data_IF_963578941594
#
_entry.id   IF_963578941594
#
_cell.length_a   1.000
_cell.length_b   1.000
_cell.length_c   1.000
_cell.angle_alpha   90.00
_cell.angle_beta   90.00
_cell.angle_gamma   90.00
#
_symmetry.space_group_name_H-M   'P 1'
#
loop_
_entity.id
_entity.type
_entity.pdbx_description
1 polymer ?
#
# COMPACT_ATOMS: atom_id res chain seq x y z
N UNK A 1 7.22 -9.31 18.73
CA UNK A 1 7.27 -8.51 17.51
C UNK A 1 6.41 -7.32 18.07
N UNK A 2 5.73 -6.03 18.78
CA UNK A 2 5.62 -5.05 19.26
C UNK A 2 7.04 -4.28 19.30
N UNK A 3 8.19 -5.14 19.94
CA UNK A 3 9.73 -4.18 20.21
C UNK A 3 9.85 -4.02 18.53
N UNK A 4 10.06 -4.71 17.58
CA UNK A 4 10.51 -4.76 16.15
C UNK A 4 9.68 -3.64 15.87
N UNK A 5 8.21 -3.53 15.68
CA UNK A 5 7.20 -2.74 15.12
C UNK A 5 7.04 -1.55 15.44
N UNK A 6 7.78 -0.86 16.43
CA UNK A 6 7.75 0.17 17.70
C UNK A 6 9.20 0.93 17.30
N UNK A 7 10.50 0.05 17.38
CA UNK A 7 11.77 0.63 17.24
C UNK A 7 12.45 0.48 15.86
N UNK A 8 12.42 -0.36 15.56
CA UNK A 8 13.12 -0.86 14.31
C UNK A 8 12.40 -0.43 12.72
N UNK A 9 10.62 -1.17 12.93
CA UNK A 9 10.19 -0.62 11.38
C UNK A 9 10.58 0.91 10.86
N UNK A 10 10.14 1.94 12.26
CA UNK A 10 10.09 3.33 11.79
C UNK A 10 11.53 3.78 11.73
N UNK A 11 12.33 3.13 12.06
CA UNK A 11 13.86 3.28 11.63
C UNK A 11 14.14 2.79 9.98
N UNK A 12 13.65 1.59 9.43
CA UNK A 12 13.81 0.86 8.40
C UNK A 12 12.73 1.88 6.98
N UNK A 13 11.33 2.19 7.54
CA UNK A 13 10.47 2.72 7.11
C UNK A 13 10.78 4.08 6.56
N UNK A 14 11.24 5.12 7.66
CA UNK A 14 11.56 6.18 7.95
C UNK A 14 12.11 6.65 6.72
N UNK A 15 13.73 6.00 6.41
CA UNK A 15 14.64 6.17 5.48
C UNK A 15 13.69 6.18 4.17
N UNK A 16 13.43 4.85 3.93
CA UNK A 16 12.29 4.92 2.72
C UNK A 16 11.53 6.22 2.26
N UNK A 17 10.71 7.07 3.62
CA UNK A 17 10.00 7.83 3.07
C UNK A 17 10.70 9.38 3.60
N UNK A 18 11.87 8.94 3.77
CA UNK A 18 12.77 10.49 3.69
C UNK A 18 13.75 10.48 2.43
N UNK A 19 13.95 9.29 1.91
CA UNK A 19 14.63 9.47 0.69
C UNK A 19 13.80 9.52 -0.67
N UNK A 20 12.75 9.02 -0.75
CA UNK A 20 11.32 9.08 -1.86
C UNK A 20 10.62 9.91 -1.38
N UNK A 21 10.43 10.78 -0.75
CA UNK A 21 9.22 11.31 -0.09
C UNK A 21 9.22 13.00 -0.45
N UNK A 22 9.77 13.42 -1.34
CA UNK A 22 9.82 14.40 -1.97
C UNK A 22 9.23 14.29 -2.95
N UNK A 23 9.61 13.29 -3.88
CA UNK A 23 9.04 12.56 -5.10
C UNK A 23 7.93 13.12 -5.45
N UNK A 24 6.86 14.05 -5.98
CA UNK A 24 5.55 13.83 -5.99
C UNK A 24 4.74 12.84 -7.12
N UNK A 25 5.23 11.77 -7.28
CA UNK A 25 4.71 10.67 -8.07
C UNK A 25 5.21 9.77 -7.81
N UNK A 26 4.29 8.59 -7.84
CA UNK A 26 4.55 6.98 -7.59
C UNK A 26 5.85 6.57 -8.02
N UNK A 27 7.05 6.32 -6.98
CA UNK A 27 7.86 4.91 -8.00
C UNK A 27 7.45 3.96 -8.21
N UNK A 28 6.37 3.69 -7.21
CA UNK A 28 5.95 1.93 -7.17
C UNK A 28 5.55 1.67 -8.82
N UNK A 29 4.48 3.07 -8.82
CA UNK A 29 4.09 2.38 -10.51
C UNK A 29 5.63 2.50 -11.42
N UNK A 30 6.26 3.80 -11.39
CA UNK A 30 7.55 3.32 -12.26
C UNK A 30 8.36 2.22 -12.34
N UNK A 31 8.66 1.78 -10.86
CA UNK A 31 9.33 0.10 -10.95
C UNK A 31 8.70 -0.79 -11.54
N UNK A 32 7.19 -1.03 -11.67
CA UNK A 32 6.44 -1.59 -11.82
C UNK A 32 6.35 -1.71 -13.47
N UNK A 33 6.08 -0.48 -14.15
CA UNK A 33 6.17 -0.18 -15.65
C UNK A 33 7.62 -0.62 -15.81
N UNK A 34 8.32 -0.11 -15.56
CA UNK A 34 10.21 -0.61 -15.50
C UNK A 34 10.55 -2.01 -15.62
N UNK A 35 9.99 -3.01 -14.41
CA UNK A 35 10.03 -3.96 -13.76
C UNK A 35 9.45 -4.88 -15.53
N UNK A 36 8.51 -4.45 -15.69
CA UNK A 36 7.88 -5.04 -16.79
C UNK A 36 8.58 -4.75 -18.05
N UNK A 37 8.83 -3.87 -18.27
CA UNK A 37 9.67 -3.52 -19.99
C UNK A 37 10.78 -4.49 -19.87
N UNK A 38 11.51 -4.39 -18.51
CA UNK A 38 12.74 -5.00 -18.43
C UNK A 38 12.85 -6.76 -18.69
N UNK A 39 11.69 -7.26 -17.96
CA UNK A 39 11.57 -8.57 -17.80
C UNK A 39 11.24 -8.82 -19.59
N UNK A 40 10.26 -8.16 -20.53
CA UNK A 40 10.23 -8.58 -21.38
C UNK A 40 11.43 -8.56 -22.13
N UNK A 41 12.19 -7.77 -22.11
CA UNK A 41 13.43 -7.60 -22.79
C UNK A 41 14.19 -8.68 -22.85
N UNK A 42 14.55 -8.93 -21.46
CA UNK A 42 15.42 -9.72 -20.89
C UNK A 42 14.90 -11.59 -21.25
N UNK A 43 13.79 -11.46 -21.15
CA UNK A 43 13.09 -12.65 -21.97
C UNK A 43 12.90 -13.12 -22.99
N UNK A 44 13.10 -11.58 -23.93
CA UNK A 44 13.19 -11.60 -25.63
C UNK A 44 14.72 -12.05 -25.95
N UNK A 45 15.47 -11.30 -25.10
CA UNK A 45 17.36 -11.63 -25.52
C UNK A 45 17.21 -12.94 -24.77
N UNK A 46 16.50 -13.45 -24.26
CA UNK A 46 17.09 -14.87 -23.16
C UNK A 46 16.44 -16.21 -24.55
N UNK A 47 15.59 -15.92 -24.93
CA UNK A 47 15.09 -16.73 -26.12
C UNK A 47 15.76 -17.02 -27.31
N UNK A 48 16.16 -15.24 -28.43
CA UNK A 48 17.27 -15.15 -28.97
C UNK A 48 18.43 -16.24 -28.79
N UNK A 49 18.53 -16.09 -27.78
CA UNK A 49 20.20 -16.99 -27.41
C UNK A 49 19.82 -17.64 -27.53
N UNK A 50 18.83 -18.20 -26.93
CA UNK A 50 18.81 -19.84 -26.43
C UNK A 50 18.59 -20.66 -28.12
N UNK A 51 18.09 -20.14 -29.34
CA UNK A 51 18.05 -20.15 -30.54
C UNK A 51 19.15 -20.29 -31.27
N UNK A 52 19.85 -19.32 -31.00
CA UNK A 52 21.12 -18.78 -31.88
C UNK A 52 22.01 -19.69 -31.43
N UNK A 53 22.79 -19.65 -29.99
CA UNK A 53 24.09 -20.23 -29.64
C UNK A 53 23.87 -21.29 -28.99
N UNK A 54 23.87 -22.63 -29.87
CA UNK A 54 24.44 -24.23 -28.93
C UNK A 54 24.67 -24.69 -27.80
N UNK A 55 26.24 -23.69 -27.84
CA UNK A 55 27.27 -24.01 -26.58
C UNK A 55 26.49 -22.88 -25.47
N UNK A 56 27.14 -23.98 -24.29
CA UNK A 56 27.03 -23.52 -23.09
C UNK A 56 25.36 -22.86 -22.48
N UNK A 57 24.62 -23.63 -23.62
CA UNK A 57 23.33 -23.61 -22.52
C UNK A 57 23.16 -23.82 -21.26
N UNK A 58 23.85 -24.87 -20.83
CA UNK A 58 23.80 -25.56 -19.32
C UNK A 58 24.40 -24.53 -18.48
N UNK A 59 25.80 -23.86 -18.39
CA UNK A 59 25.64 -22.74 -17.71
C UNK A 59 25.15 -21.36 -17.50
N UNK A 60 24.54 -21.06 -18.80
CA UNK A 60 23.49 -19.89 -18.98
C UNK A 60 22.50 -20.27 -18.39
N UNK A 61 22.05 -21.24 -18.50
CA UNK A 61 20.46 -21.73 -17.78
C UNK A 61 20.39 -21.44 -15.96
N UNK A 62 22.19 -22.47 -15.59
CA UNK A 62 22.23 -22.29 -14.31
C UNK A 62 22.56 -21.17 -13.76
N UNK A 63 23.25 -19.60 -14.09
CA UNK A 63 23.26 -18.44 -13.84
C UNK A 63 21.94 -17.80 -14.08
N UNK A 64 21.16 -17.80 -14.50
CA UNK A 64 19.57 -17.19 -14.73
C UNK A 64 18.87 -17.71 -13.62
N UNK A 65 19.33 -18.92 -13.21
CA UNK A 65 18.51 -19.73 -12.19
C UNK A 65 19.19 -19.03 -11.17
N UNK A 66 20.20 -19.25 -11.08
CA UNK A 66 20.85 -18.58 -9.83
C UNK A 66 20.72 -16.91 -9.72
N UNK A 67 20.43 -16.26 -10.78
CA UNK A 67 20.10 -15.17 -10.68
C UNK A 67 19.00 -14.79 -10.20
N UNK A 68 18.18 -15.45 -10.62
CA UNK A 68 16.19 -15.72 -9.81
C UNK A 68 16.59 -16.16 -8.84
N UNK A 69 16.63 -16.76 -8.14
CA UNK A 69 16.61 -17.61 -6.71
C UNK A 69 17.47 -16.15 -6.12
N UNK A 70 18.42 -15.70 -6.00
CA UNK A 70 18.73 -14.75 -5.34
C UNK A 70 18.21 -13.23 -5.56
N UNK A 71 17.37 -13.34 -6.61
CA UNK A 71 16.39 -11.82 -6.64
C UNK A 71 15.35 -11.94 -5.58
N UNK A 72 14.80 -13.21 -6.12
CA UNK A 72 13.96 -13.78 -5.06
C UNK A 72 14.13 -13.90 -3.59
N UNK A 73 15.10 -14.33 -3.06
CA UNK A 73 15.45 -14.16 -2.28
C UNK A 73 15.56 -13.28 -1.16
N UNK A 74 16.22 -12.04 -2.08
CA UNK A 74 16.57 -11.14 -1.55
C UNK A 74 14.93 -10.01 -1.17
N UNK A 75 14.34 -10.23 -2.84
CA UNK A 75 12.87 -9.43 -2.32
C UNK A 75 11.83 -10.34 -0.82
N UNK A 76 12.02 -11.49 -0.89
CA UNK A 76 11.34 -12.29 0.04
C UNK A 76 11.57 -11.48 1.59
N UNK A 77 13.01 -11.63 1.67
CA UNK A 77 13.97 -11.01 2.94
C UNK A 77 13.09 -9.49 2.88
N UNK A 78 13.19 -8.98 2.34
CA UNK A 78 12.90 -7.37 2.22
C UNK A 78 11.42 -7.26 2.05
N UNK A 79 10.45 -8.28 2.31
CA UNK A 79 8.60 -8.54 2.07
C UNK A 79 9.30 -8.95 3.71
N UNK A 80 9.46 -9.49 4.07
CA UNK A 80 9.50 -10.27 5.41
C UNK A 80 9.60 -9.03 6.55
N UNK A 81 11.37 -8.21 6.08
CA UNK A 81 11.23 -7.48 6.94
C UNK A 81 10.44 -6.02 7.67
N UNK A 82 9.84 -5.85 5.73
CA UNK A 82 9.43 -4.42 5.92
C UNK A 82 7.75 -4.22 5.64
N UNK A 83 7.14 -5.41 6.00
CA UNK A 83 6.08 -6.02 6.26
C UNK A 83 5.40 -6.93 6.84
N UNK A 84 6.21 -8.31 6.47
CA UNK A 84 5.37 -9.50 7.01
C UNK A 84 5.62 -9.74 8.52
N UNK A 85 6.64 -9.20 9.23
CA UNK A 85 6.80 -9.37 10.57
C UNK A 85 5.36 -8.89 11.25
N UNK A 86 4.95 -7.23 10.60
CA UNK A 86 3.61 -6.68 10.82
C UNK A 86 2.93 -7.43 11.52
N UNK A 87 2.14 -8.31 10.78
CA UNK A 87 1.55 -9.48 10.86
C UNK A 87 1.68 -10.23 12.18
N UNK A 88 2.48 -10.38 12.76
CA UNK A 88 2.88 -10.78 14.11
C UNK A 88 2.37 -10.23 15.32
N UNK A 89 1.99 -8.69 15.11
CA UNK A 89 1.23 -7.58 16.27
C UNK A 89 0.29 -7.93 16.85
N UNK A 90 0.15 -8.01 18.17
CA UNK A 90 -1.09 -8.05 18.51
C UNK A 90 -2.54 -7.34 18.00
N UNK A 91 -3.47 -8.20 17.26
CA UNK A 91 -4.75 -7.89 17.08
C UNK A 91 -5.32 -6.45 17.62
N UNK A 92 -6.18 -5.80 16.76
CA UNK A 92 -6.87 -4.29 16.79
C UNK A 92 -7.62 -4.94 18.21
N UNK A 93 -8.49 -5.79 18.37
CA UNK A 93 -8.90 -6.58 19.12
C UNK A 93 -8.44 -6.37 20.58
N UNK A 94 -7.37 -6.81 20.54
CA UNK A 94 -6.58 -7.24 21.83
C UNK A 94 -6.04 -5.65 22.64
N UNK A 95 -5.71 -4.95 21.26
CA UNK A 95 -5.35 -3.60 21.98
C UNK A 95 -6.42 -2.50 22.38
N UNK A 96 -7.49 -2.78 21.68
CA UNK A 96 -8.58 -1.90 21.97
C UNK A 96 -9.63 -2.47 23.11
N UNK A 97 -8.94 -3.36 23.56
CA UNK A 97 -9.62 -4.39 25.00
C UNK A 97 -11.08 -4.48 24.51
N UNK A 98 -11.74 -4.85 23.12
CA UNK A 98 -12.91 -5.39 22.20
C UNK A 98 -12.80 -6.72 22.80
N UNK A 99 -14.66 -6.12 23.36
CA UNK A 99 -15.25 -8.12 23.44
C UNK A 99 -15.40 -8.46 22.24
N UNK A 100 -14.71 -9.70 21.98
CA UNK A 100 -14.79 -10.96 21.39
C UNK A 100 -16.33 -11.51 21.89
N UNK A 101 -17.38 -11.78 21.44
CA UNK A 101 -19.07 -12.56 21.65
C UNK A 101 -19.32 -12.55 20.29
N UNK A 102 -19.66 -13.81 19.71
CA UNK A 102 -20.91 -13.92 18.99
C UNK A 102 -21.82 -12.35 18.69
N UNK A 103 -22.22 -11.97 17.57
CA UNK A 103 -22.94 -10.93 17.62
C UNK A 103 -24.77 -11.72 16.71
N UNK A 104 -25.82 -11.31 16.93
CA UNK A 104 -27.12 -11.62 16.54
C UNK A 104 -27.33 -10.93 15.65
N UNK A 105 -28.07 -11.54 14.40
CA UNK A 105 -28.23 -10.75 13.12
C UNK A 105 -28.97 -9.42 13.56
N UNK A 106 -29.35 -9.46 14.39
CA UNK A 106 -30.38 -8.17 14.84
C UNK A 106 -29.66 -7.43 15.37
N UNK A 107 -28.74 -7.63 16.12
CA UNK A 107 -27.85 -6.63 16.25
C UNK A 107 -26.74 -5.55 15.37
N UNK A 108 -26.47 -6.75 13.98
CA UNK A 108 -25.72 -6.42 13.09
C UNK A 108 -26.80 -5.41 12.20
N UNK A 109 -27.69 -6.02 12.13
CA UNK A 109 -28.61 -4.93 11.54
C UNK A 109 -29.28 -3.40 11.76
N UNK A 110 -28.95 -3.77 12.98
CA UNK A 110 -29.52 -2.01 13.97
C UNK A 110 -27.96 -1.43 13.51
N UNK A 111 -26.79 -1.96 14.22
CA UNK A 111 -25.37 -1.20 13.68
C UNK A 111 -25.50 -1.06 12.37
N UNK A 112 -25.59 -1.79 11.13
CA UNK A 112 -25.54 -1.62 9.78
C UNK A 112 -26.87 -0.28 9.29
N UNK A 113 -27.80 -0.08 10.25
CA UNK A 113 -28.77 1.10 9.82
C UNK A 113 -28.44 2.35 10.39
N UNK A 114 -28.11 2.09 11.74
CA UNK A 114 -27.57 3.12 12.06
C UNK A 114 -25.76 3.81 11.38
N UNK A 115 -25.18 3.21 10.56
CA UNK A 115 -24.31 3.75 10.00
C UNK A 115 -24.21 4.36 8.84
N UNK A 116 -25.36 3.86 8.36
CA UNK A 116 -26.17 3.97 6.98
C UNK A 116 -26.86 5.44 7.41
N UNK A 117 -27.88 5.78 8.13
CA UNK A 117 -28.50 6.91 9.14
C UNK A 117 -27.26 7.56 8.89
N UNK A 118 -26.45 7.64 9.65
CA UNK A 118 -24.40 8.63 9.97
C UNK A 118 -24.34 9.13 8.88
N UNK A 119 -24.21 7.97 7.75
CA UNK A 119 -23.62 8.49 6.39
C UNK A 119 -24.36 9.46 5.57
N UNK A 120 -25.65 9.12 5.67
CA UNK A 120 -26.52 9.66 4.93
C UNK A 120 -26.39 11.65 5.59
N UNK A 121 -26.34 11.68 7.21
CA UNK A 121 -26.30 13.13 7.41
C UNK A 121 -25.28 13.43 7.56
N UNK A 122 -23.93 12.95 7.35
CA UNK A 122 -22.56 13.32 7.16
C UNK A 122 -22.74 13.77 5.15
N UNK A 123 -22.95 12.70 4.80
CA UNK A 123 -23.44 13.54 3.16
C UNK A 123 -23.84 15.09 3.04
N UNK A 124 -24.86 15.24 3.42
CA UNK A 124 -25.61 16.41 3.46
C UNK A 124 -24.32 17.63 3.78
N UNK A 125 -23.17 17.81 4.38
CA UNK A 125 -22.33 18.56 4.64
C UNK A 125 -20.91 18.77 3.45
N UNK A 126 -21.11 17.45 2.83
CA UNK A 126 -19.61 17.05 1.59
C UNK A 126 -20.52 17.76 0.40
N UNK A 127 -19.69 18.40 -0.73
CA UNK A 127 -19.76 19.20 -1.65
C UNK A 127 -19.86 17.72 -2.63
N UNK A 128 -20.48 18.46 -3.54
CA UNK A 128 -21.14 17.54 -5.13
C UNK A 128 -21.00 18.03 -6.60
N UNK A 129 -20.68 17.15 -6.80
CA UNK A 129 -21.31 18.17 -8.51
C UNK A 129 -22.63 18.48 -8.58
N UNK A 130 -22.64 18.51 -9.70
CA UNK A 130 -24.29 18.56 -10.68
C UNK A 130 -25.04 17.51 -11.07
N UNK A 131 -24.64 16.48 -10.93
CA UNK A 131 -25.05 14.97 -10.84
C UNK A 131 -25.39 14.55 -9.35
N UNK A 132 -24.88 14.96 -8.43
CA UNK A 132 -25.13 14.77 -7.13
C UNK A 132 -24.02 13.43 -6.63
N UNK A 133 -22.79 13.84 -7.28
CA UNK A 133 -21.15 12.97 -6.99
C UNK A 133 -20.63 13.63 -6.16
N UNK A 134 -20.11 12.67 -4.83
CA UNK A 134 -18.96 13.68 -3.89
C UNK A 134 -18.02 13.89 -5.08
N UNK A 135 -17.55 15.14 -4.53
CA UNK A 135 -16.31 15.93 -5.30
C UNK A 135 -15.40 16.23 -3.87
N UNK A 136 -13.87 16.34 -3.96
CA UNK A 136 -13.19 16.70 -3.81
C UNK A 136 -13.05 18.03 -3.47
N UNK A 137 -13.20 18.93 -2.41
CA UNK A 137 -13.54 20.13 -2.50
C UNK A 137 -12.42 21.15 -2.61
N UNK A 138 -12.07 22.19 -2.32
CA UNK A 138 -10.59 23.25 -2.92
C UNK A 138 -9.22 22.45 -2.37
N UNK A 139 -8.82 22.33 -4.02
CA UNK A 139 -7.48 21.62 -4.05
C UNK A 139 -7.33 20.08 -4.42
N UNK A 140 -8.76 19.45 -4.45
CA UNK A 140 -8.58 18.13 -5.11
C UNK A 140 -8.12 17.15 -4.45
N UNK A 141 -7.52 16.62 -4.85
CA UNK A 141 -6.95 15.09 -4.32
C UNK A 141 -5.53 15.49 -4.22
N UNK A 142 -4.65 16.47 -4.41
CA UNK A 142 -3.15 16.81 -4.14
C UNK A 142 -3.51 17.60 -2.46
N UNK A 143 -4.66 18.34 -2.06
CA UNK A 143 -4.96 18.80 -0.78
C UNK A 143 -5.38 17.49 0.10
N UNK A 144 -5.98 16.49 -0.24
CA UNK A 144 -6.29 15.59 0.38
C UNK A 144 -5.80 14.42 1.11
N UNK A 145 -4.57 14.47 -0.39
CA UNK A 145 -3.42 13.33 0.28
C UNK A 145 -2.37 13.94 1.26
N UNK A 146 -2.13 15.69 1.05
CA UNK A 146 -1.41 16.02 2.00
C UNK A 146 -1.62 16.37 3.26
N UNK A 147 -3.13 16.48 3.60
CA UNK A 147 -3.90 16.20 4.44
C UNK A 147 -4.60 15.11 5.76
N UNK A 148 -4.01 13.89 4.77
CA UNK A 148 -4.85 12.33 5.06
C UNK A 148 -4.09 11.90 6.60
N UNK A 149 -2.93 12.35 6.68
CA UNK A 149 -2.13 11.65 8.15
C UNK A 149 -3.26 12.69 8.91
N UNK A 150 -3.83 14.06 9.32
CA UNK A 150 -4.31 14.51 10.18
C UNK A 150 -5.43 13.59 11.09
N UNK A 151 -6.04 12.82 10.01
CA UNK A 151 -7.02 11.84 10.58
C UNK A 151 -6.55 10.95 11.31
N UNK A 152 -5.37 10.72 11.36
CA UNK A 152 -5.17 9.41 12.00
C UNK A 152 -4.23 10.68 13.21
N UNK A 153 -3.57 11.54 13.27
CA UNK A 153 -3.40 12.21 14.50
C UNK A 153 -4.88 12.70 15.33
N UNK A 154 -5.70 13.04 14.91
CA UNK A 154 -6.77 14.15 15.46
C UNK A 154 -7.43 12.39 16.55
N UNK A 155 -7.44 11.56 16.06
CA UNK A 155 -7.85 10.22 16.56
C UNK A 155 -6.70 9.46 17.66
N UNK A 156 -5.75 10.13 17.88
CA UNK A 156 -4.65 9.48 19.16
C UNK A 156 -4.92 9.81 20.25
N UNK A 157 -5.91 10.54 20.51
CA UNK A 157 -6.40 10.90 22.01
C UNK A 157 -7.19 10.30 22.58
N UNK A 158 -7.74 9.39 21.34
CA UNK A 158 -9.09 8.55 21.92
C UNK A 158 -8.59 6.90 21.30
N UNK A 159 -7.78 6.85 20.20
CA UNK A 159 -6.72 5.49 19.80
C UNK A 159 -5.28 5.75 20.22
N UNK A 160 -4.69 5.61 21.15
CA UNK A 160 -3.60 6.47 21.89
C UNK A 160 -2.58 4.76 20.67
N UNK A 161 -2.87 4.05 20.40
CA UNK A 161 -2.27 2.90 19.47
C UNK A 161 -2.02 3.01 18.16
N UNK A 162 -2.55 4.27 17.42
CA UNK A 162 -2.36 5.08 15.96
C UNK A 162 -1.46 5.94 15.96
N UNK A 163 -1.25 6.17 17.19
CA UNK A 163 0.20 7.34 17.75
C UNK A 163 1.81 6.83 17.16
N UNK A 164 1.90 5.31 17.04
CA UNK A 164 3.31 4.75 16.68
C UNK A 164 3.45 5.11 15.18
N UNK A 165 3.05 5.91 14.35
CA UNK A 165 3.10 5.82 12.65
C UNK A 165 4.09 7.30 12.52
N UNK A 166 4.72 7.22 11.36
CA UNK A 166 5.54 8.41 10.50
C UNK A 166 4.41 9.07 9.68
N UNK A 167 4.48 10.26 10.22
CA UNK A 167 3.68 11.20 9.00
C UNK A 167 4.28 10.87 7.60
N UNK A 168 3.03 10.29 7.03
CA UNK A 168 3.01 9.64 5.55
C UNK A 168 2.10 10.39 4.35
N UNK A 169 2.53 11.43 3.61
CA UNK A 169 2.04 11.50 2.32
C UNK A 169 1.75 10.99 1.50
N UNK A 170 0.69 9.99 0.78
CA UNK A 170 0.27 8.99 0.36
C UNK A 170 0.78 9.59 -1.18
N UNK A 171 0.70 8.66 -2.33
CA UNK A 171 1.38 9.09 -3.73
C UNK A 171 0.32 8.71 -4.62
N UNK A 172 0.14 9.89 -5.42
CA UNK A 172 -0.98 10.09 -6.05
C UNK A 172 -0.58 8.89 -7.69
N UNK A 173 -1.52 7.75 -7.42
CA UNK A 173 -1.75 6.78 -8.49
C UNK A 173 -1.61 7.51 -9.95
N UNK A 174 -0.92 7.12 -11.17
CA UNK A 174 -1.39 8.31 -12.53
C UNK A 174 -2.05 7.16 -13.50
N UNK A 175 -1.76 6.13 -12.93
CA UNK A 175 -2.51 4.77 -14.15
C UNK A 175 -3.79 4.37 -13.16
N UNK A 176 -4.36 5.25 -12.06
CA UNK A 176 -5.55 4.67 -11.15
C UNK A 176 -6.53 4.43 -11.66
N UNK A 177 -7.58 4.50 -12.54
CA UNK A 177 -8.19 4.67 -13.69
C UNK A 177 -8.21 2.77 -14.28
N UNK A 178 -6.79 2.18 -14.03
CA UNK A 178 -6.31 0.59 -14.55
C UNK A 178 -6.65 -0.30 -13.22
N UNK A 179 -5.82 0.83 -12.34
CA UNK A 179 -6.09 -0.20 -11.13
C UNK A 179 -7.22 -0.15 -10.37
N UNK A 180 -8.16 0.88 -10.30
CA UNK A 180 -9.62 0.38 -10.18
C UNK A 180 -10.65 -0.33 -11.24
N UNK A 181 -10.19 -0.68 -12.29
CA UNK A 181 -10.74 -2.05 -13.32
C UNK A 181 -9.87 -3.15 -12.41
N UNK A 182 -8.96 -3.26 -11.94
CA UNK A 182 -8.82 -4.47 -11.22
C UNK A 182 -8.97 -4.53 -9.58
N UNK A 183 -10.16 -4.00 -9.55
CA UNK A 183 -10.34 -3.94 -7.57
C UNK A 183 -9.26 -3.09 -6.85
N UNK A 184 -8.22 -2.37 -7.19
CA UNK A 184 -7.02 -1.95 -6.67
C UNK A 184 -7.36 -0.60 -6.51
N UNK A 185 -8.05 -0.10 -5.14
CA UNK A 185 -8.35 1.13 -4.87
C UNK A 185 -6.81 1.75 -4.23
N UNK A 186 -5.87 1.23 -3.78
CA UNK A 186 -4.52 1.93 -3.57
C UNK A 186 -3.38 0.36 -2.89
N UNK A 187 -2.07 0.94 -3.26
CA UNK A 187 -1.41 0.21 -2.52
C UNK A 187 -0.38 0.36 -1.62
N UNK A 188 0.17 -0.28 -0.79
CA UNK A 188 1.56 0.44 -0.15
C UNK A 188 2.45 -0.71 -0.33
N UNK A 189 3.65 -0.03 -1.46
CA UNK A 189 5.22 -1.05 -1.63
C UNK A 189 5.98 -1.04 -0.26
N UNK A 190 5.58 -2.16 0.31
CA UNK A 190 6.72 -2.15 1.34
C UNK A 190 8.48 -1.72 1.24
N UNK A 191 9.11 -2.10 0.09
CA UNK A 191 10.48 -1.95 -0.24
C UNK A 191 11.00 -0.48 -0.68
N UNK A 192 9.55 0.33 -0.63
CA UNK A 192 9.97 1.83 -0.45
C UNK A 192 8.72 2.56 0.40
N UNK A 193 8.37 2.00 1.53
CA UNK A 193 7.54 2.41 2.37
C UNK A 193 6.47 3.20 2.15
N UNK A 194 6.31 3.00 0.32
CA UNK A 194 5.56 4.25 -0.30
C UNK A 194 3.97 3.63 0.04
N UNK A 195 3.18 4.60 0.34
CA UNK A 195 1.57 4.39 0.19
C UNK A 195 0.85 5.34 -1.11
N UNK A 196 0.57 4.43 -2.10
CA UNK A 196 -0.39 4.74 -3.00
C UNK A 196 -1.39 4.95 -2.81
N UNK A 197 -2.00 5.74 -3.99
CA UNK A 197 -3.79 5.99 -3.86
C UNK A 197 -4.24 6.40 -5.24
N UNK A 198 -5.49 6.07 -5.84
CA UNK A 198 -6.07 5.63 -6.78
C UNK A 198 -6.79 7.56 -7.03
N UNK A 199 -6.70 8.34 -7.93
CA UNK A 199 -7.02 9.51 -8.01
C UNK A 199 -7.94 9.58 -9.24
N UNK A 200 -8.64 9.11 -10.28
CA UNK A 200 -9.66 9.19 -10.69
C UNK A 200 -10.79 8.96 -10.26
#
# INVERSE_FOLDING_TARGET
SESYAAKILPILTGTGIVLWGWIPTSLTEILVIAGAVTLVVLFIRWLVRLIHYREWRGLRSLRLVVIIVTGLSFFAANYFLLYAINFLRPSLVQNLELEIRPRSQEELAEVTNWLAAEAAILRQDLPEDENGVFTLGEGGYQYALRVAYLAYENSFAEYPILSHGLRVTPKPVRLSTYWSYTGITGMYMPLLAEANVNID
#
